data_IF_896422543673
#
_entry.id   IF_896422543673
#
_cell.length_a   1.000
_cell.length_b   1.000
_cell.length_c   1.000
_cell.angle_alpha   90.00
_cell.angle_beta   90.00
_cell.angle_gamma   90.00
#
_symmetry.space_group_name_H-M   'P 1'
#
loop_
_entity.id
_entity.type
_entity.pdbx_description
1 polymer ?
#
# COMPACT_ATOMS: atom_id res chain seq x y z
N UNK A 1 -13.51 4.44 6.73
CA UNK A 1 -13.77 3.72 8.15
C UNK A 1 -11.99 4.62 8.43
N UNK A 2 -12.49 5.10 9.48
CA UNK A 2 -11.19 5.81 10.12
C UNK A 2 -10.81 4.75 10.86
N UNK A 3 -9.17 4.36 11.35
CA UNK A 3 -9.34 3.39 12.36
C UNK A 3 -9.16 4.07 13.32
N UNK A 4 -8.85 5.55 14.10
CA UNK A 4 -8.42 5.79 15.00
C UNK A 4 -9.47 6.09 15.80
N UNK A 5 -9.37 5.60 16.98
CA UNK A 5 -11.12 5.51 18.53
C UNK A 5 -9.74 6.12 19.20
N UNK A 6 -9.60 7.75 19.53
CA UNK A 6 -9.86 8.46 20.86
C UNK A 6 -10.56 9.03 21.07
N UNK A 7 -10.76 9.48 22.42
CA UNK A 7 -12.11 10.00 23.25
C UNK A 7 -13.11 11.10 22.16
N UNK A 8 -13.88 10.69 21.50
CA UNK A 8 -15.17 10.97 21.12
C UNK A 8 -15.05 11.75 19.39
N UNK A 9 -14.10 12.29 18.98
CA UNK A 9 -14.17 12.17 17.26
C UNK A 9 -13.14 10.70 16.44
N UNK A 10 -13.51 10.41 15.19
CA UNK A 10 -12.77 9.88 14.98
C UNK A 10 -12.00 10.15 13.69
N UNK A 11 -10.72 9.98 14.50
CA UNK A 11 -9.59 11.04 13.82
C UNK A 11 -9.28 9.94 11.94
N UNK A 12 -9.73 10.68 11.69
CA UNK A 12 -9.31 10.61 10.02
C UNK A 12 -7.49 10.23 10.36
N UNK A 13 -6.90 9.88 9.26
CA UNK A 13 -5.98 8.74 8.73
C UNK A 13 -5.24 8.24 10.26
N UNK A 14 -5.92 8.20 11.17
CA UNK A 14 -5.14 7.84 12.71
C UNK A 14 -4.79 6.79 12.83
N UNK A 15 -4.39 6.32 14.35
CA UNK A 15 -3.64 5.08 14.16
C UNK A 15 -4.54 4.34 15.13
N UNK A 16 -4.49 3.14 14.56
CA UNK A 16 -5.41 1.62 15.32
C UNK A 16 -4.45 0.86 15.78
N UNK A 17 -4.22 1.24 17.82
CA UNK A 17 -3.49 0.31 18.31
C UNK A 17 -4.57 -0.84 18.96
N UNK A 18 -4.59 -1.70 18.30
CA UNK A 18 -4.96 -3.30 18.14
C UNK A 18 -3.67 -4.25 18.55
N UNK A 19 -4.01 -5.60 18.89
CA UNK A 19 -3.13 -7.02 18.75
C UNK A 19 -3.75 -6.89 17.46
N UNK A 20 -2.55 -7.93 16.20
CA UNK A 20 -2.94 -8.27 15.22
C UNK A 20 -4.64 -9.22 15.07
N UNK A 21 -4.66 -10.04 15.98
CA UNK A 21 -5.03 -11.19 16.53
C UNK A 21 -7.00 -9.95 17.15
N UNK A 22 -6.87 -9.36 17.45
CA UNK A 22 -8.11 -8.36 17.66
C UNK A 22 -8.38 -7.76 15.81
N UNK A 23 -7.21 -7.06 15.13
CA UNK A 23 -7.37 -6.73 14.07
C UNK A 23 -7.99 -7.56 13.06
N UNK A 24 -7.75 -8.56 13.10
CA UNK A 24 -8.08 -10.11 12.39
C UNK A 24 -9.55 -10.16 12.44
N UNK A 25 -9.81 -10.23 13.80
CA UNK A 25 -11.60 -10.93 14.38
C UNK A 25 -12.12 -9.17 14.16
N UNK A 26 -11.83 -7.88 13.82
CA UNK A 26 -12.41 -6.80 13.46
C UNK A 26 -12.43 -6.68 12.33
N UNK A 27 -11.45 -5.18 11.90
CA UNK A 27 -10.99 -4.57 10.84
C UNK A 27 -10.72 -5.27 9.67
N UNK A 28 -10.26 -6.78 9.74
CA UNK A 28 -9.83 -7.79 8.47
C UNK A 28 -10.65 -7.90 8.24
N UNK A 29 -11.61 -8.75 9.23
CA UNK A 29 -13.29 -9.84 8.62
C UNK A 29 -13.75 -9.42 7.58
N UNK A 30 -13.87 -8.01 7.23
CA UNK A 30 -15.09 -7.25 5.90
C UNK A 30 -14.27 -8.04 4.89
N UNK A 31 -13.15 -7.81 4.93
CA UNK A 31 -12.45 -8.03 3.79
C UNK A 31 -12.28 -9.31 3.36
N UNK A 32 -12.66 -10.55 3.81
CA UNK A 32 -12.42 -12.05 3.45
C UNK A 32 -13.81 -12.50 2.54
N UNK A 33 -15.06 -12.23 3.31
CA UNK A 33 -15.44 -12.21 1.56
C UNK A 33 -15.57 -12.00 0.42
N UNK A 34 -14.90 -10.50 0.09
CA UNK A 34 -14.31 -9.88 -1.04
C UNK A 34 -13.42 -10.53 -1.92
N UNK A 35 -12.39 -11.17 -0.95
CA UNK A 35 -10.64 -11.91 -1.31
C UNK A 35 -11.45 -12.85 -2.18
N UNK A 36 -12.72 -13.67 -1.26
CA UNK A 36 -13.13 -15.37 -1.45
C UNK A 36 -14.31 -15.05 -3.45
N UNK A 37 -14.65 -13.91 -2.84
CA UNK A 37 -15.28 -13.55 -4.61
C UNK A 37 -14.06 -13.02 -5.78
N UNK A 38 -12.90 -13.32 -5.48
CA UNK A 38 -12.36 -12.86 -6.70
C UNK A 38 -11.80 -11.65 -6.31
N UNK A 39 -11.99 -10.44 -5.77
CA UNK A 39 -11.74 -8.99 -5.61
C UNK A 39 -10.11 -8.98 -6.51
N UNK A 40 -10.03 -8.24 -6.86
CA UNK A 40 -8.45 -7.88 -7.85
C UNK A 40 -7.52 -7.11 -7.86
N UNK A 41 -8.10 -5.83 -6.51
CA UNK A 41 -7.64 -4.90 -5.97
C UNK A 41 -7.65 -4.50 -4.41
N UNK A 42 -6.94 -3.88 -4.04
CA UNK A 42 -7.08 -3.68 -2.85
C UNK A 42 -6.33 -2.42 -2.47
N UNK A 43 -6.96 -1.60 -1.65
CA UNK A 43 -6.18 0.12 -1.67
C UNK A 43 -5.34 0.08 -0.29
N UNK A 44 -4.11 0.55 -0.11
CA UNK A 44 -3.75 0.77 1.32
C UNK A 44 -4.30 2.49 1.73
N UNK A 45 -5.01 2.54 3.22
CA UNK A 45 -5.39 3.23 3.77
C UNK A 45 -4.41 4.59 4.30
N UNK A 46 -4.80 5.52 4.36
CA UNK A 46 -3.95 6.55 5.20
C UNK A 46 -3.61 5.89 6.64
N UNK A 47 -4.30 5.50 6.88
CA UNK A 47 -4.21 5.20 8.47
C UNK A 47 -3.06 4.51 8.81
N UNK A 48 -2.74 4.19 9.91
CA UNK A 48 -1.78 3.26 10.73
C UNK A 48 -2.69 2.64 11.69
N UNK A 49 -1.46 1.47 11.88
CA UNK A 49 -1.70 0.39 12.50
C UNK A 49 -0.62 0.56 14.10
N UNK A 50 -0.36 0.90 15.18
CA UNK A 50 0.37 0.24 15.95
C UNK A 50 1.21 1.39 15.59
N UNK A 51 1.26 2.16 14.88
CA UNK A 51 2.27 3.54 14.71
C UNK A 51 2.80 3.27 13.48
N UNK A 52 2.63 2.27 12.82
CA UNK A 52 3.24 1.65 11.07
C UNK A 52 1.89 2.44 9.96
N UNK A 53 2.46 3.37 9.71
CA UNK A 53 1.55 3.71 8.57
C UNK A 53 1.18 2.72 7.41
N UNK A 54 -0.06 2.38 6.98
CA UNK A 54 -0.28 1.26 6.00
C UNK A 54 0.12 0.91 4.99
N UNK A 55 0.42 2.10 4.51
CA UNK A 55 1.25 2.28 2.81
C UNK A 55 2.47 2.06 3.03
N UNK A 56 3.32 1.63 4.06
CA UNK A 56 4.29 1.01 4.31
C UNK A 56 4.57 -0.16 5.44
N UNK A 57 3.52 -0.84 5.75
CA UNK A 57 3.21 -1.84 6.34
C UNK A 57 3.68 -3.29 5.61
N UNK A 58 4.47 -3.75 5.77
CA UNK A 58 5.10 -5.09 4.95
C UNK A 58 4.22 -6.21 5.59
N UNK A 59 4.40 -5.66 6.67
CA UNK A 59 3.50 -7.36 7.70
C UNK A 59 2.38 -7.61 7.21
N UNK A 60 1.26 -6.15 7.07
CA UNK A 60 0.35 -6.40 6.63
C UNK A 60 -0.66 -6.63 5.18
N UNK A 61 0.78 -5.86 4.76
CA UNK A 61 0.25 -5.83 2.26
C UNK A 61 1.28 -7.02 2.20
N UNK A 62 2.52 -7.66 2.98
CA UNK A 62 2.67 -8.63 2.13
C UNK A 62 2.74 -9.74 3.20
N UNK A 63 2.79 -9.81 4.21
CA UNK A 63 2.52 -10.79 5.03
C UNK A 63 1.56 -11.69 5.38
N UNK A 64 0.82 -10.63 5.86
CA UNK A 64 -0.72 -10.88 5.48
C UNK A 64 -1.61 -11.11 4.56
N UNK A 65 -1.51 -10.34 3.59
CA UNK A 65 -2.79 -10.07 2.83
C UNK A 65 -2.25 -10.78 1.44
N UNK A 66 -0.90 -10.45 1.15
CA UNK A 66 -0.23 -11.35 -0.35
C UNK A 66 -0.16 -12.99 0.32
N UNK A 67 0.65 -12.93 1.08
CA UNK A 67 0.96 -14.60 1.44
C UNK A 67 0.08 -15.25 2.65
N UNK A 68 -0.25 -15.07 3.40
CA UNK A 68 -1.21 -15.54 4.25
C UNK A 68 -2.18 -15.80 3.61
N UNK A 69 -2.98 -15.07 3.43
CA UNK A 69 -4.33 -14.88 2.71
C UNK A 69 -4.46 -15.26 1.37
N UNK A 70 -3.48 -15.16 0.56
CA UNK A 70 -3.33 -15.50 -1.07
C UNK A 70 -3.47 -14.67 -1.82
N UNK A 71 -3.96 -13.36 -1.34
CA UNK A 71 -4.51 -12.51 -2.54
C UNK A 71 -3.34 -11.89 -3.80
N UNK A 72 -3.82 -12.29 -4.45
CA UNK A 72 -3.62 -12.72 -5.89
C UNK A 72 -3.71 -11.89 -6.99
N UNK A 73 -4.03 -10.28 -6.48
CA UNK A 73 -4.51 -9.28 -7.45
C UNK A 73 -3.20 -8.33 -7.02
N UNK A 74 -3.91 -6.73 -6.88
CA UNK A 74 -2.57 -5.71 -6.83
C UNK A 74 -3.37 -4.77 -6.00
N UNK A 75 -2.19 -4.40 -5.17
CA UNK A 75 -2.24 -3.38 -4.14
C UNK A 75 -2.25 -2.10 -4.52
N UNK A 76 -2.85 -1.14 -4.35
CA UNK A 76 -2.63 -0.19 -4.77
C UNK A 76 -2.33 1.30 -3.57
N UNK A 77 -1.85 2.15 -3.68
CA UNK A 77 -1.88 3.59 -3.01
C UNK A 77 -2.91 4.27 -2.70
N UNK A 78 -3.32 4.86 -1.70
CA UNK A 78 -4.30 5.91 -1.93
C UNK A 78 -3.79 7.17 -2.36
N UNK A 79 -4.49 8.21 -2.97
CA UNK A 79 -4.13 8.95 -3.83
C UNK A 79 -2.71 10.42 -2.34
N UNK A 80 -1.49 10.00 -3.42
CA UNK A 80 -0.46 10.93 -2.23
C UNK A 80 -0.23 9.92 -1.44
N UNK A 81 -0.70 9.06 -0.87
CA UNK A 81 -0.15 8.38 0.62
C UNK A 81 1.22 7.77 0.77
N UNK A 82 1.90 7.49 -0.50
CA UNK A 82 3.10 7.01 -0.08
C UNK A 82 3.92 8.56 0.24
N UNK A 83 4.24 9.75 0.02
CA UNK A 83 4.49 11.12 0.47
C UNK A 83 4.32 10.56 1.70
N UNK A 84 3.62 10.64 2.97
CA UNK A 84 3.62 10.39 4.37
C UNK A 84 4.33 9.38 4.81
N UNK A 85 5.19 8.92 4.43
CA UNK A 85 6.36 7.40 4.32
C UNK A 85 7.48 8.15 5.16
N UNK A 86 7.89 9.17 4.69
CA UNK A 86 9.12 9.32 4.76
C UNK A 86 9.33 11.43 4.35
N UNK A 87 9.85 12.04 5.13
CA UNK A 87 10.32 13.14 4.62
C UNK A 87 11.08 13.16 3.24
N UNK A 88 12.08 12.55 3.10
CA UNK A 88 12.50 12.27 1.20
C UNK A 88 11.46 11.11 0.96
N UNK A 89 11.22 12.09 -0.34
CA UNK A 89 10.44 11.05 -1.29
C UNK A 89 11.13 10.29 -1.41
N UNK A 90 12.52 9.74 -1.88
CA UNK A 90 13.27 8.58 -2.60
C UNK A 90 12.76 6.92 -1.51
N UNK A 91 13.02 7.50 -0.16
CA UNK A 91 12.80 6.69 1.11
C UNK A 91 11.27 6.23 1.30
N UNK A 92 10.92 7.59 0.77
CA UNK A 92 8.72 6.81 0.97
C UNK A 92 8.75 5.96 -0.02
N UNK A 93 9.37 6.39 -1.20
CA UNK A 93 9.16 5.17 -2.40
C UNK A 93 10.03 3.76 -2.03
N UNK A 94 11.17 3.65 -1.74
CA UNK A 94 11.43 2.42 -1.38
C UNK A 94 10.71 1.97 -0.11
N UNK A 95 10.41 2.39 0.74
CA UNK A 95 9.54 1.97 1.90
C UNK A 95 8.57 1.54 1.25
N UNK A 96 7.20 2.20 0.50
CA UNK A 96 6.40 1.94 -0.05
C UNK A 96 6.39 0.29 -0.91
N UNK A 97 7.25 0.46 -1.56
CA UNK A 97 7.23 -0.70 -2.70
C UNK A 97 7.76 -1.66 -2.26
N UNK A 98 8.53 -2.08 -1.39
CA UNK A 98 9.03 -2.82 -0.35
C UNK A 98 8.04 -3.23 0.62
N UNK A 99 7.34 -2.72 0.89
CA UNK A 99 5.91 -3.63 1.75
C UNK A 99 4.72 -4.02 1.18
N UNK A 100 5.06 -3.92 -0.13
CA UNK A 100 4.16 -4.38 -1.42
C UNK A 100 3.39 -3.74 -2.11
N UNK A 101 3.19 -2.40 -2.10
CA UNK A 101 2.89 -1.33 -3.01
C UNK A 101 2.96 -1.94 -4.21
N UNK A 102 1.50 -2.08 -5.45
CA UNK A 102 2.44 -2.55 -6.41
C UNK A 102 2.43 -1.15 -7.67
N UNK A 103 1.30 -0.76 -7.55
CA UNK A 103 0.40 0.96 -7.98
C UNK A 103 0.49 1.74 -7.70
N UNK A 104 1.38 2.95 -7.39
CA UNK A 104 1.45 4.03 -6.83
C UNK A 104 0.48 5.13 -7.32
N UNK A 105 -0.59 5.38 -6.53
CA UNK A 105 -1.44 6.61 -7.25
C UNK A 105 -0.85 7.77 -6.98
N UNK A 106 -0.39 8.65 -7.74
CA UNK A 106 0.02 9.88 -7.73
C UNK A 106 -0.55 11.21 -8.05
N UNK A 107 -0.91 12.19 -6.80
CA UNK A 107 -1.72 13.30 -7.03
C UNK A 107 -1.12 14.32 -8.58
N UNK A 108 -0.18 14.41 -9.42
CA UNK A 108 0.37 14.76 -10.02
C UNK A 108 0.67 16.34 -9.97
N UNK A 109 0.77 17.57 -10.97
CA UNK A 109 0.87 18.77 -10.57
C UNK A 109 -0.40 19.34 -9.83
N UNK A 110 -0.59 19.07 -8.57
CA UNK A 110 -1.45 19.75 -8.13
C UNK A 110 -1.21 21.07 -6.85
N UNK A 111 -1.89 21.89 -6.63
CA UNK A 111 -0.96 23.18 -5.63
C UNK A 111 -0.51 22.76 -4.70
N UNK A 112 -0.80 21.44 -4.44
CA UNK A 112 -0.34 21.04 -2.51
C UNK A 112 0.17 20.21 -2.73
N UNK A 113 0.69 19.76 -3.88
CA UNK A 113 1.56 18.25 -4.01
C UNK A 113 2.17 18.21 -5.12
N UNK A 114 3.76 18.34 -5.22
CA UNK A 114 4.62 18.10 -6.15
C UNK A 114 5.19 17.07 -6.88
N UNK A 115 4.64 15.31 -6.35
CA UNK A 115 4.72 14.58 -7.01
C UNK A 115 4.27 14.19 -8.34
N UNK A 116 5.03 13.58 -9.28
CA UNK A 116 4.55 13.36 -10.87
C UNK A 116 4.65 11.82 -11.28
N UNK A 117 4.66 11.37 -12.40
CA UNK A 117 4.89 10.49 -12.68
C UNK A 117 6.49 9.93 -12.67
N UNK A 118 6.93 11.12 -13.40
CA UNK A 118 8.75 11.37 -14.07
C UNK A 118 9.44 11.21 -12.60
N UNK A 119 9.22 11.94 -11.41
CA UNK A 119 9.53 11.88 -10.23
C UNK A 119 9.77 10.73 -9.37
N UNK A 120 8.13 9.79 -9.61
CA UNK A 120 8.67 8.24 -9.18
C UNK A 120 9.25 7.83 -10.03
N UNK A 121 9.01 7.88 -11.33
CA UNK A 121 10.13 6.72 -12.29
C UNK A 121 11.23 6.64 -11.67
N UNK A 122 12.20 7.96 -11.84
CA UNK A 122 13.83 8.39 -11.69
C UNK A 122 13.63 8.08 -9.98
N UNK A 123 13.00 7.85 -9.13
CA UNK A 123 13.39 7.37 -7.91
C UNK A 123 13.40 5.64 -7.79
N UNK A 124 12.23 5.17 -8.43
CA UNK A 124 12.38 3.98 -8.54
C UNK A 124 13.34 3.47 -9.29
N UNK A 125 13.89 3.82 -10.39
CA UNK A 125 15.12 3.59 -11.41
C UNK A 125 16.50 3.98 -10.24
N UNK A 126 16.44 4.69 -9.85
CA UNK A 126 17.80 4.99 -8.65
C UNK A 126 17.42 3.75 -7.76
N UNK A 127 16.50 3.94 -7.11
CA UNK A 127 16.45 2.27 -6.24
C UNK A 127 16.63 1.64 -6.37
N UNK A 128 16.74 1.19 -7.52
CA UNK A 128 16.52 -0.30 -7.93
C UNK A 128 17.72 -0.42 -8.60
N UNK A 129 18.93 0.60 -9.40
CA UNK A 129 20.33 0.61 -9.43
C UNK A 129 21.05 0.60 -8.27
N UNK A 130 20.39 1.08 -7.14
CA UNK A 130 21.84 1.31 -5.93
C UNK A 130 20.89 0.28 -4.94
N UNK A 131 20.41 -0.80 -5.33
CA UNK A 131 19.85 -2.00 -4.51
C UNK A 131 19.52 -2.01 -3.66
N UNK A 132 18.03 -0.31 -3.20
CA UNK A 132 17.61 -0.30 -2.18
C UNK A 132 16.15 -0.81 -2.23
N UNK A 133 15.80 -1.22 -4.03
CA UNK A 133 14.94 -1.92 -4.21
C UNK A 133 15.00 -3.33 -5.64
N UNK A 134 15.22 -4.36 -4.54
CA UNK A 134 15.44 -5.23 -5.31
C UNK A 134 14.30 -5.55 -7.08
N UNK A 135 15.39 -6.14 -8.12
CA UNK A 135 14.00 -5.86 -9.29
C UNK A 135 13.25 -7.18 -9.31
N UNK A 136 13.07 -8.47 -8.30
CA UNK A 136 12.18 -9.44 -8.04
C UNK A 136 10.99 -8.45 -7.48
N UNK A 137 11.20 -7.73 -6.91
CA UNK A 137 10.27 -6.74 -6.24
C UNK A 137 9.34 -6.16 -6.96
N UNK A 138 9.77 -5.40 -8.21
CA UNK A 138 9.42 -4.96 -9.28
C UNK A 138 8.67 -5.94 -10.00
N UNK A 139 9.24 -7.04 -10.60
CA UNK A 139 8.81 -8.26 -11.29
C UNK A 139 7.74 -8.85 -11.06
N UNK A 140 7.65 -9.09 -9.28
CA UNK A 140 6.06 -9.38 -8.41
C UNK A 140 5.01 -8.30 -8.65
N UNK A 141 5.16 -6.68 -8.41
CA UNK A 141 4.40 -5.72 -8.54
C UNK A 141 3.75 -6.02 -10.67
N UNK A 142 4.62 -6.00 -11.26
CA UNK A 142 4.24 -5.43 -12.49
C UNK A 142 3.54 -7.42 -12.86
N UNK A 143 3.95 -8.56 -12.28
CA UNK A 143 3.15 -9.70 -13.04
C UNK A 143 2.07 -9.67 -12.22
N UNK A 144 1.15 -8.65 -11.36
CA UNK A 144 0.38 -8.62 -10.39
C UNK A 144 -0.57 -7.80 -11.24
N UNK A 145 -0.06 -6.44 -12.25
CA UNK A 145 -0.53 -5.43 -12.55
C UNK A 145 -0.45 -6.34 -14.16
N UNK A 146 0.06 -7.08 -14.88
CA UNK A 146 -0.70 -7.95 -16.05
C UNK A 146 -1.51 -8.85 -15.88
N UNK A 147 -1.18 -9.49 -14.82
CA UNK A 147 -2.28 -10.90 -14.49
C UNK A 147 -3.78 -10.08 -14.30
N UNK A 148 -4.18 -9.26 -13.40
CA UNK A 148 -5.33 -8.49 -13.32
C UNK A 148 -5.82 -8.04 -14.61
N UNK A 149 -4.73 -7.32 -15.58
CA UNK A 149 -5.08 -6.76 -17.19
C UNK A 149 -5.15 -8.03 -17.63
N UNK A 150 -4.94 -9.03 -17.44
CA UNK A 150 -5.10 -10.40 -18.89
C UNK A 150 -6.28 -10.63 -18.15
N UNK A 151 -6.90 -10.73 -17.05
CA UNK A 151 -7.94 -11.57 -16.70
C UNK A 151 -8.94 -10.59 -16.82
N UNK A 152 -9.44 -9.01 -17.22
CA UNK A 152 -9.79 -8.09 -18.07
C UNK A 152 -10.44 -8.16 -19.13
N UNK A 153 -9.30 -8.80 -20.16
CA UNK A 153 -8.83 -9.33 -21.24
C UNK A 153 -8.08 -7.23 -22.21
N UNK A 154 -7.88 -7.35 -21.04
CA UNK A 154 -6.80 -5.47 -21.62
C UNK A 154 -5.32 -6.57 -21.83
#
# INVERSE_FOLDING_TARGET
FGTGKGQQKSLDCGDCRVPLDTLRKTHMRPYLPCLKAGCQTVMASFSSVNGEKMHGHYRLLTEVLKRELGFSGIVVSDWAGVDELASRYLDAVVKAINAGIDVVMLPGMVSWGNQTYTSFIGCLRFAVDKGMIPMARVDDAVARVLRVKARMGL
#
